data_IF_290671231316
#
_entry.id   IF_290671231316
#
_cell.length_a   1.000
_cell.length_b   1.000
_cell.length_c   1.000
_cell.angle_alpha   90.00
_cell.angle_beta   90.00
_cell.angle_gamma   90.00
#
_symmetry.space_group_name_H-M   'P 1'
#
loop_
_entity.id
_entity.type
_entity.pdbx_description
1 polymer ?
#
# COMPACT_ATOMS: atom_id res chain seq x y z
N UNK A 1 24.84 28.82 -34.31
CA UNK A 1 25.22 30.15 -33.34
C UNK A 1 26.11 29.00 -31.95
N UNK A 2 27.19 29.49 -31.76
CA UNK A 2 29.09 28.75 -31.21
C UNK A 2 28.01 28.67 -29.34
N UNK A 3 28.46 27.84 -28.49
CA UNK A 3 28.01 27.49 -27.61
C UNK A 3 29.45 27.42 -26.77
N UNK A 4 29.69 28.79 -25.84
CA UNK A 4 30.92 28.92 -25.53
C UNK A 4 31.22 28.03 -24.19
N UNK A 5 32.33 27.59 -23.55
CA UNK A 5 32.50 26.72 -22.24
C UNK A 5 33.25 27.73 -21.75
N UNK A 6 33.09 27.61 -20.60
CA UNK A 6 33.72 28.37 -19.18
C UNK A 6 34.43 27.12 -18.19
N UNK A 7 35.57 27.26 -18.69
CA UNK A 7 36.37 26.82 -17.53
C UNK A 7 36.72 27.24 -16.37
N UNK A 8 36.67 27.09 -15.18
CA UNK A 8 37.21 27.71 -14.15
C UNK A 8 37.91 26.09 -13.89
N UNK A 9 39.13 27.06 -12.74
CA UNK A 9 40.42 27.04 -12.93
C UNK A 9 40.43 27.14 -11.11
N UNK A 10 40.50 25.89 -10.60
CA UNK A 10 40.54 26.37 -8.89
C UNK A 10 42.08 25.82 -8.90
N UNK A 11 42.32 27.20 -7.90
CA UNK A 11 44.04 27.25 -7.29
C UNK A 11 44.20 27.24 -5.76
N UNK A 12 45.05 25.83 -5.80
CA UNK A 12 45.37 25.72 -4.49
C UNK A 12 46.21 26.42 -3.77
N UNK A 13 46.12 27.39 -2.84
CA UNK A 13 47.32 27.51 -2.13
C UNK A 13 47.38 26.79 -0.83
N UNK A 14 49.00 26.33 -0.80
CA UNK A 14 49.55 25.78 0.93
C UNK A 14 49.81 26.26 1.46
N UNK A 15 49.45 26.35 2.76
CA UNK A 15 50.01 27.34 4.07
C UNK A 15 50.41 26.44 4.64
N UNK A 16 51.91 26.55 5.01
CA UNK A 16 52.38 25.03 6.34
C UNK A 16 52.41 25.83 7.36
N UNK A 17 52.19 25.21 8.47
CA UNK A 17 52.26 25.95 9.72
C UNK A 17 52.84 24.72 10.35
N UNK A 18 53.92 24.64 11.14
CA UNK A 18 54.56 24.04 12.34
C UNK A 18 54.11 24.42 13.63
N UNK A 19 53.57 23.60 14.44
CA UNK A 19 53.82 23.75 16.10
C UNK A 19 53.85 22.40 16.74
N UNK A 20 54.69 21.59 17.72
CA UNK A 20 55.01 20.25 18.19
C UNK A 20 54.36 21.23 19.41
N UNK A 21 53.58 20.28 19.96
CA UNK A 21 53.17 20.33 21.69
C UNK A 21 52.77 18.90 22.18
N UNK A 22 52.65 18.36 23.07
CA UNK A 22 53.25 16.81 23.44
C UNK A 22 51.85 15.56 23.95
N UNK A 23 52.46 14.86 23.60
CA UNK A 23 51.85 13.55 23.79
C UNK A 23 50.89 13.85 25.43
N UNK A 24 49.65 13.36 25.42
CA UNK A 24 48.78 12.91 26.69
C UNK A 24 48.16 11.57 26.28
N UNK A 25 48.31 10.82 26.77
CA UNK A 25 47.82 9.29 26.76
C UNK A 25 46.38 9.26 27.37
N UNK A 26 45.54 9.98 26.66
CA UNK A 26 44.23 9.58 27.30
C UNK A 26 43.61 7.87 26.91
N UNK A 27 43.74 7.28 28.02
CA UNK A 27 43.10 6.15 28.26
C UNK A 27 41.88 6.01 27.94
N UNK A 28 41.33 6.29 26.74
CA UNK A 28 39.71 5.99 26.66
C UNK A 28 39.15 4.48 26.54
N UNK A 29 38.91 4.18 27.38
CA UNK A 29 37.62 3.01 27.40
C UNK A 29 36.64 3.58 26.39
N UNK A 30 36.75 2.94 25.28
CA UNK A 30 35.34 2.62 24.18
C UNK A 30 34.43 1.25 24.54
N UNK A 31 34.25 1.97 25.69
CA UNK A 31 32.96 0.64 25.48
C UNK A 31 31.43 0.97 24.16
N UNK A 32 32.33 0.02 23.28
CA UNK A 32 31.32 -0.50 22.37
C UNK A 32 30.04 -0.66 23.16
N UNK A 33 28.80 0.19 22.57
CA UNK A 33 27.36 -0.20 22.70
C UNK A 33 27.35 -1.46 22.46
N UNK A 34 27.10 -2.35 22.78
CA UNK A 34 26.30 -4.16 22.36
C UNK A 34 24.73 -3.72 21.83
N UNK A 35 25.00 -3.11 20.84
CA UNK A 35 23.65 -3.19 19.98
C UNK A 35 23.52 -4.81 19.45
N UNK A 36 23.16 -5.83 20.69
CA UNK A 36 23.00 -7.22 20.51
C UNK A 36 21.07 -7.02 19.63
N UNK A 37 20.67 -6.83 18.81
CA UNK A 37 19.62 -7.25 18.28
C UNK A 37 19.40 -8.64 18.77
N UNK A 38 18.25 -8.86 19.17
CA UNK A 38 18.07 -10.22 20.24
C UNK A 38 18.19 -11.31 18.88
N UNK A 39 18.66 -12.41 19.62
CA UNK A 39 19.55 -13.54 18.27
C UNK A 39 18.44 -14.04 17.80
N UNK A 40 18.56 -14.44 16.52
CA UNK A 40 18.02 -15.00 15.52
C UNK A 40 17.29 -16.30 15.74
N UNK A 41 16.32 -16.20 16.58
CA UNK A 41 15.53 -17.52 16.64
C UNK A 41 15.24 -18.49 15.72
N UNK A 42 16.70 -19.17 15.83
CA UNK A 42 16.78 -20.33 14.65
C UNK A 42 16.29 -21.79 15.62
N UNK A 43 15.01 -22.29 14.68
CA UNK A 43 14.32 -23.16 15.04
C UNK A 43 12.75 -23.37 14.93
N UNK A 44 11.97 -21.49 14.78
CA UNK A 44 10.80 -22.42 14.79
C UNK A 44 10.57 -22.65 12.90
N UNK A 45 9.41 -23.29 13.28
CA UNK A 45 9.34 -23.57 11.75
C UNK A 45 8.38 -22.32 11.25
N UNK A 46 9.23 -22.00 9.60
CA UNK A 46 8.71 -21.02 9.14
C UNK A 46 7.23 -21.69 8.34
N UNK A 47 6.32 -20.80 8.17
CA UNK A 47 5.20 -20.39 7.78
C UNK A 47 5.27 -20.48 5.98
N UNK A 48 4.85 -21.90 5.91
CA UNK A 48 4.89 -21.69 4.12
C UNK A 48 4.13 -20.78 3.29
N UNK A 49 4.43 -19.79 2.42
CA UNK A 49 3.67 -19.34 1.29
C UNK A 49 3.65 -20.09 0.42
N UNK A 50 2.12 -20.14 0.27
CA UNK A 50 1.93 -21.46 -1.24
C UNK A 50 1.42 -19.92 -2.16
N UNK A 51 1.35 -20.70 -3.33
CA UNK A 51 1.80 -19.90 -4.95
C UNK A 51 0.59 -20.52 -5.78
N UNK A 52 -0.53 -19.86 -6.10
CA UNK A 52 -1.19 -20.57 -6.88
C UNK A 52 -0.84 -19.21 -8.91
N UNK A 53 -0.68 -19.83 -10.05
CA UNK A 53 -0.62 -19.23 -11.02
C UNK A 53 -2.38 -18.70 -11.07
N UNK A 54 -2.46 -17.50 -12.03
CA UNK A 54 -3.88 -17.04 -11.93
C UNK A 54 -4.11 -16.73 -13.51
N UNK A 55 -3.27 -16.20 -14.19
CA UNK A 55 -2.81 -15.69 -15.50
C UNK A 55 -1.35 -15.87 -15.87
N UNK A 56 -0.76 -16.64 -16.90
CA UNK A 56 0.39 -16.33 -17.43
C UNK A 56 0.55 -15.22 -18.61
N UNK A 57 -0.21 -14.58 -19.41
CA UNK A 57 -0.09 -13.63 -20.18
C UNK A 57 -0.30 -12.33 -19.93
N UNK A 58 -0.69 -12.28 -18.42
CA UNK A 58 -0.81 -10.65 -18.20
C UNK A 58 0.22 -9.63 -18.10
N UNK A 59 0.35 -8.15 -18.44
CA UNK A 59 0.99 -7.20 -18.39
C UNK A 59 1.95 -7.16 -17.09
N UNK A 60 2.87 -6.39 -17.36
CA UNK A 60 3.46 -6.40 -16.36
C UNK A 60 3.47 -5.27 -14.81
N UNK A 61 2.24 -4.64 -15.18
CA UNK A 61 1.46 -3.94 -14.47
C UNK A 61 0.08 -4.82 -13.79
N UNK A 62 0.08 -5.21 -14.13
CA UNK A 62 -1.22 -6.67 -13.89
C UNK A 62 -1.99 -6.25 -12.24
N UNK A 63 -1.30 -6.27 -11.53
CA UNK A 63 -1.68 -5.84 -10.08
C UNK A 63 -1.20 -4.57 -8.88
N UNK A 64 -0.83 -3.86 -10.46
CA UNK A 64 -0.76 -2.04 -10.09
C UNK A 64 -2.20 -1.63 -9.56
N UNK A 65 -2.23 -0.75 -8.82
CA UNK A 65 -1.67 -0.11 -7.60
C UNK A 65 -1.82 -1.30 -5.93
N UNK A 66 -0.09 -1.31 -5.33
CA UNK A 66 -0.44 -2.18 -4.41
C UNK A 66 -1.50 -1.44 -2.86
N UNK A 67 -1.47 -0.15 -2.90
CA UNK A 67 -2.54 0.64 -2.19
C UNK A 67 -3.88 0.01 -1.98
N UNK A 68 -4.54 -0.13 -3.52
CA UNK A 68 -5.30 -0.63 -3.53
C UNK A 68 -6.55 -2.11 -3.30
N UNK A 69 -7.24 -2.38 -2.47
CA UNK A 69 -7.56 -3.38 -2.33
C UNK A 69 -8.13 -4.54 -3.97
N UNK A 70 -6.83 -4.89 -4.55
CA UNK A 70 -7.44 -6.29 -5.80
C UNK A 70 -7.95 -7.44 -5.47
N UNK A 71 -7.46 -7.69 -3.84
CA UNK A 71 -8.06 -9.15 -2.84
C UNK A 71 -9.17 -9.29 -2.35
N UNK A 72 -10.35 -9.62 -2.42
CA UNK A 72 -11.53 -9.73 -1.34
C UNK A 72 -11.50 -11.39 -0.83
N UNK A 73 -12.09 -11.68 0.27
CA UNK A 73 -11.92 -13.02 0.39
C UNK A 73 -13.82 -12.81 0.97
N UNK A 74 -15.10 -14.31 0.95
CA UNK A 74 -16.09 -13.73 1.69
C UNK A 74 -16.88 -14.92 1.21
N UNK A 75 -17.33 -15.41 2.15
CA UNK A 75 -18.40 -17.49 1.92
C UNK A 75 -18.54 -17.48 0.24
N UNK A 76 -18.16 -17.05 -0.78
CA UNK A 76 -18.08 -17.30 -1.95
C UNK A 76 -16.79 -18.14 -2.49
N UNK A 77 -15.87 -17.45 -1.72
CA UNK A 77 -14.22 -17.58 -2.34
C UNK A 77 -13.49 -16.36 -1.93
N UNK A 78 -12.37 -16.55 -2.92
CA UNK A 78 -11.52 -15.04 -2.81
C UNK A 78 -11.25 -14.60 -4.70
N UNK A 79 -11.67 -13.44 -4.31
CA UNK A 79 -11.63 -12.77 -5.90
C UNK A 79 -10.58 -12.11 -6.00
N UNK A 80 -10.49 -11.96 -7.36
CA UNK A 80 -9.22 -11.07 -7.58
C UNK A 80 -8.99 -10.37 -8.94
N UNK A 81 -9.06 -8.89 -8.89
CA UNK A 81 -9.06 -8.22 -9.84
C UNK A 81 -7.42 -8.07 -10.56
N UNK A 82 -7.47 -7.89 -12.14
CA UNK A 82 -5.77 -7.28 -12.42
C UNK A 82 -5.98 -7.42 -14.00
N UNK A 83 -4.99 -6.36 -14.55
CA UNK A 83 -4.91 -6.05 -16.06
C UNK A 83 -4.42 -7.19 -16.36
N UNK A 84 -5.37 -7.69 -18.04
CA UNK A 84 -5.24 -8.89 -18.82
C UNK A 84 -3.93 -8.33 -19.58
N UNK A 85 -4.49 -7.07 -20.76
CA UNK A 85 -4.07 -6.20 -21.91
C UNK A 85 -4.35 -4.79 -21.31
N UNK A 86 -3.22 -4.18 -21.92
CA UNK A 86 -3.31 -2.62 -22.51
C UNK A 86 -3.27 -2.58 -23.93
N UNK A 87 -4.09 -1.41 -23.68
CA UNK A 87 -4.47 -0.45 -24.97
C UNK A 87 -3.21 0.33 -24.86
N UNK A 88 -2.68 0.67 -26.36
CA UNK A 88 -1.23 2.09 -25.88
C UNK A 88 -1.54 3.19 -25.62
N UNK A 89 -2.72 3.66 -25.16
CA UNK A 89 -3.14 5.11 -24.38
C UNK A 89 -3.52 4.75 -22.54
N UNK A 90 -3.55 3.79 -22.48
CA UNK A 90 -3.88 3.17 -20.97
C UNK A 90 -5.40 3.37 -20.58
N UNK A 91 -5.92 3.71 -21.12
CA UNK A 91 -7.49 4.49 -20.95
C UNK A 91 -8.48 3.46 -21.45
N UNK A 92 -8.34 2.48 -22.05
CA UNK A 92 -9.30 1.48 -22.42
C UNK A 92 -8.35 -0.24 -21.84
N UNK A 93 -7.79 -0.32 -20.78
CA UNK A 93 -7.15 -1.46 -20.87
C UNK A 93 -8.40 -2.55 -20.00
N UNK A 94 -8.04 -3.56 -20.72
CA UNK A 94 -9.34 -5.02 -20.77
C UNK A 94 -8.40 -5.40 -18.57
N UNK A 95 -9.89 -5.34 -17.92
CA UNK A 95 -9.12 -6.37 -16.72
C UNK A 95 -10.15 -7.55 -16.40
N UNK A 96 -9.55 -7.89 -15.56
CA UNK A 96 -10.22 -9.77 -15.10
C UNK A 96 -10.57 -9.74 -13.68
N UNK A 97 -11.79 -10.05 -13.45
CA UNK A 97 -12.11 -10.62 -11.97
C UNK A 97 -12.12 -12.39 -12.21
N UNK A 98 -11.24 -13.06 -11.38
CA UNK A 98 -11.05 -14.54 -11.10
C UNK A 98 -11.28 -14.53 -9.61
N UNK A 99 -12.24 -15.44 -9.58
CA UNK A 99 -12.29 -16.37 -8.59
C UNK A 99 -12.05 -17.81 -8.48
N UNK A 100 -11.75 -18.05 -6.83
CA UNK A 100 -11.91 -19.41 -6.34
C UNK A 100 -12.65 -19.89 -5.21
N UNK A 101 -13.12 -21.13 -5.53
CA UNK A 101 -14.07 -21.29 -4.74
C UNK A 101 -13.06 -22.72 -3.84
N UNK A 102 -12.03 -22.76 -3.83
CA UNK A 102 -11.35 -23.82 -3.50
C UNK A 102 -10.09 -23.35 -2.34
N UNK A 103 -10.37 -22.29 -1.81
CA UNK A 103 -9.17 -21.70 -1.13
C UNK A 103 -8.55 -20.97 -1.41
N UNK A 104 -8.42 -20.72 -2.62
CA UNK A 104 -6.97 -20.18 -3.53
C UNK A 104 -6.11 -21.05 -4.09
N UNK A 105 -6.91 -22.23 -4.15
CA UNK A 105 -5.76 -23.31 -5.43
C UNK A 105 -6.25 -22.85 -6.55
N UNK A 106 -7.26 -22.80 -7.22
CA UNK A 106 -7.13 -22.20 -8.38
C UNK A 106 -7.88 -21.49 -9.00
N UNK A 107 -8.07 -20.57 -10.22
CA UNK A 107 -8.47 -19.49 -10.14
C UNK A 107 -9.39 -19.65 -11.53
N UNK A 108 -10.41 -18.93 -11.56
CA UNK A 108 -11.43 -19.14 -13.46
C UNK A 108 -11.13 -17.68 -13.48
N UNK A 109 -11.80 -16.98 -14.46
CA UNK A 109 -12.01 -15.96 -14.96
C UNK A 109 -13.28 -15.83 -15.07
N UNK A 110 -14.14 -15.36 -14.00
CA UNK A 110 -15.45 -14.96 -13.99
C UNK A 110 -16.15 -13.83 -15.01
N UNK A 111 -15.14 -12.62 -14.90
CA UNK A 111 -15.26 -11.71 -16.03
C UNK A 111 -14.41 -10.67 -16.63
N UNK A 112 -14.44 -10.22 -17.84
CA UNK A 112 -13.82 -9.45 -18.61
C UNK A 112 -14.47 -8.53 -19.43
N UNK A 113 -13.74 -7.42 -19.09
CA UNK A 113 -14.51 -6.00 -19.50
C UNK A 113 -13.09 -5.48 -19.71
N UNK A 114 -13.49 -4.22 -20.88
CA UNK A 114 -12.42 -3.13 -21.52
C UNK A 114 -13.07 -1.76 -20.70
N UNK A 115 -11.76 -0.63 -20.55
CA UNK A 115 -12.01 0.50 -20.17
C UNK A 115 -12.10 0.73 -18.92
N UNK A 116 -10.81 0.15 -18.07
CA UNK A 116 -10.44 0.36 -17.15
C UNK A 116 -9.04 1.14 -17.47
N UNK A 117 -8.33 1.93 -16.20
CA UNK A 117 -6.94 2.63 -16.20
C UNK A 117 -6.27 1.73 -15.47
N UNK A 118 -6.84 1.01 -14.90
CA UNK A 118 -5.82 0.12 -13.71
C UNK A 118 -6.84 -1.01 -13.09
N UNK A 119 -6.28 -2.21 -12.79
CA UNK A 119 -7.20 -3.17 -12.19
C UNK A 119 -8.54 -3.04 -11.18
N UNK A 120 -9.54 -2.83 -11.16
CA UNK A 120 -10.56 -1.98 -10.13
C UNK A 120 -10.23 -2.53 -8.71
N UNK A 121 -10.50 -1.74 -8.19
CA UNK A 121 -10.66 -2.44 -6.61
C UNK A 121 -11.59 -2.77 -5.99
N UNK A 122 -11.61 -3.62 -5.13
CA UNK A 122 -12.96 -4.10 -4.64
C UNK A 122 -13.30 -4.52 -3.37
N UNK A 123 -14.05 -4.32 -2.85
CA UNK A 123 -14.58 -4.69 -1.23
C UNK A 123 -16.04 -5.54 -1.01
N UNK A 124 -16.00 -6.30 0.12
CA UNK A 124 -17.04 -7.32 -0.27
C UNK A 124 -17.82 -7.19 1.31
N UNK A 125 -19.28 -7.22 1.21
CA UNK A 125 -20.41 -7.73 2.16
C UNK A 125 -19.61 -9.01 2.96
N UNK A 126 -20.28 -9.18 4.13
CA UNK A 126 -20.32 -10.67 4.89
C UNK A 126 -21.25 -11.77 4.08
N UNK A 127 -22.27 -11.01 3.38
CA UNK A 127 -23.07 -11.55 3.23
C UNK A 127 -22.78 -12.47 1.40
N UNK A 128 -21.53 -11.77 1.28
CA UNK A 128 -21.20 -12.33 -0.16
C UNK A 128 -21.07 -11.37 -1.21
N UNK A 129 -22.08 -9.98 -1.17
CA UNK A 129 -22.33 -9.16 -2.21
C UNK A 129 -20.81 -8.66 -2.44
N UNK A 130 -20.54 -7.99 -4.00
CA UNK A 130 -19.13 -7.52 -4.14
C UNK A 130 -19.40 -6.58 -5.10
N UNK A 131 -18.42 -5.67 -4.35
CA UNK A 131 -18.25 -3.84 -4.76
C UNK A 131 -16.87 -4.05 -5.64
N UNK A 132 -16.91 -3.13 -7.02
CA UNK A 132 -16.23 -3.17 -7.49
C UNK A 132 -15.92 -1.91 -8.28
N UNK A 133 -15.07 -1.07 -8.23
CA UNK A 133 -14.68 0.81 -8.43
C UNK A 133 -13.63 0.76 -9.81
N UNK A 134 -14.24 0.86 -10.95
CA UNK A 134 -13.02 1.46 -12.49
C UNK A 134 -13.28 2.97 -12.32
N UNK A 135 -12.62 3.56 -12.96
CA UNK A 135 -12.12 4.95 -13.47
C UNK A 135 -12.72 4.53 -14.93
N UNK A 136 -13.18 5.34 -15.03
CA UNK A 136 -13.03 5.60 -17.52
C UNK A 136 -12.59 7.18 -17.53
N UNK A 137 -11.34 6.78 -17.90
CA UNK A 137 -11.04 7.96 -18.69
C UNK A 137 -11.36 8.86 -19.80
N UNK A 138 -12.31 8.44 -20.65
CA UNK A 138 -13.27 8.70 -22.00
C UNK A 138 -14.41 9.58 -21.73
N UNK A 139 -15.04 9.33 -20.05
CA UNK A 139 -16.45 10.15 -20.02
C UNK A 139 -15.94 11.55 -18.60
N UNK A 140 -15.01 10.77 -18.11
CA UNK A 140 -14.34 11.49 -16.88
C UNK A 140 -14.77 11.28 -15.42
N UNK A 141 -15.63 9.56 -15.54
CA UNK A 141 -16.59 9.20 -14.33
C UNK A 141 -15.53 7.99 -14.06
N UNK A 142 -15.91 7.17 -12.57
CA UNK A 142 -15.66 5.89 -12.09
C UNK A 142 -16.90 5.52 -12.03
N UNK A 143 -17.14 3.82 -11.96
CA UNK A 143 -17.63 3.28 -11.91
C UNK A 143 -18.10 2.63 -10.89
N UNK A 144 -18.79 2.67 -10.02
CA UNK A 144 -19.02 1.57 -8.55
C UNK A 144 -20.03 0.53 -9.53
N UNK A 145 -19.90 -0.98 -9.35
CA UNK A 145 -20.57 -2.25 -9.68
C UNK A 145 -20.56 -2.49 -8.93
N UNK A 146 -22.23 -3.25 -8.59
CA UNK A 146 -22.12 -3.94 -7.24
C UNK A 146 -22.80 -5.39 -7.55
N UNK A 147 -22.14 -6.59 -7.09
CA UNK A 147 -22.82 -8.06 -7.88
C UNK A 147 -23.23 -8.70 -6.74
N UNK A 148 -24.68 -9.16 -6.59
CA UNK A 148 -25.12 -10.01 -5.92
C UNK A 148 -24.76 -11.33 -5.62
N UNK A 149 -24.92 -11.73 -6.79
CA UNK A 149 -24.51 -13.39 -7.20
C UNK A 149 -23.27 -13.25 -8.30
N UNK A 150 -22.74 -14.46 -8.93
CA UNK A 150 -21.82 -14.57 -9.57
C UNK A 150 -22.29 -14.51 -11.35
N UNK A 151 -23.76 -15.01 -10.95
CA UNK A 151 -24.69 -15.47 -11.87
C UNK A 151 -25.19 -13.76 -12.83
N UNK A 152 -25.52 -13.28 -11.64
CA UNK A 152 -26.15 -11.68 -11.67
C UNK A 152 -25.69 -11.04 -12.90
N UNK A 153 -26.29 -9.73 -13.39
CA UNK A 153 -25.28 -8.66 -14.16
C UNK A 153 -25.43 -7.78 -12.51
N UNK A 154 -23.52 -7.02 -12.99
CA UNK A 154 -23.68 -5.75 -12.20
C UNK A 154 -24.96 -4.61 -11.93
N UNK A 155 -25.38 -4.30 -10.74
CA UNK A 155 -25.62 -2.90 -10.94
C UNK A 155 -25.05 -1.88 -10.88
N UNK A 156 -24.53 -0.99 -11.35
CA UNK A 156 -23.17 0.10 -12.15
C UNK A 156 -24.00 1.61 -11.51
N UNK A 157 -23.41 2.15 -10.78
CA UNK A 157 -23.39 4.01 -10.10
C UNK A 157 -22.53 4.44 -10.97
N UNK A 158 -22.74 5.28 -11.43
CA UNK A 158 -21.78 6.86 -11.85
C UNK A 158 -21.51 7.52 -10.48
N UNK A 159 -20.48 7.51 -10.41
CA UNK A 159 -19.45 8.60 -9.45
C UNK A 159 -18.90 10.00 -10.63
N UNK A 160 -19.54 10.68 -10.53
CA UNK A 160 -19.33 11.73 -11.44
C UNK A 160 -17.74 12.78 -11.30
N UNK A 161 -16.65 12.73 -12.19
CA UNK A 161 -15.65 13.15 -11.86
C UNK A 161 -14.99 12.80 -11.44
N UNK A 162 -14.96 11.24 -11.23
CA UNK A 162 -14.40 10.19 -10.09
C UNK A 162 -13.69 9.42 -10.77
N UNK A 163 -12.82 9.72 -12.64
CA UNK A 163 -11.88 9.57 -13.20
C UNK A 163 -10.86 9.51 -12.71
N UNK A 164 -9.73 8.80 -12.57
CA UNK A 164 -8.49 9.21 -11.64
C UNK A 164 -7.74 7.84 -11.87
N UNK A 165 -6.54 7.61 -12.51
CA UNK A 165 -5.58 6.82 -12.75
C UNK A 165 -5.26 6.16 -11.09
N UNK A 166 -4.82 6.59 -10.22
CA UNK A 166 -5.10 6.40 -8.56
C UNK A 166 -6.24 6.94 -7.77
N UNK A 167 -6.50 5.55 -7.44
CA UNK A 167 -7.83 5.88 -6.38
C UNK A 167 -7.94 4.60 -5.03
N UNK A 168 -8.82 4.76 -4.39
CA UNK A 168 -9.31 4.30 -3.36
C UNK A 168 -10.84 3.67 -2.79
N UNK A 169 -11.01 2.61 -2.18
CA UNK A 169 -12.42 2.42 -1.45
C UNK A 169 -12.09 1.79 -0.68
N UNK A 170 -13.33 2.00 -0.05
CA UNK A 170 -13.43 1.31 1.52
C UNK A 170 -15.08 1.49 1.69
N UNK A 171 -15.51 0.01 2.31
CA UNK A 171 -16.70 -0.47 2.66
C UNK A 171 -17.04 0.02 4.56
N UNK A 172 -17.65 0.88 4.67
CA UNK A 172 -18.41 0.92 5.69
C UNK A 172 -19.48 -0.02 6.07
N UNK A 173 -19.81 -0.98 6.84
CA UNK A 173 -20.30 -1.90 6.91
C UNK A 173 -21.55 -1.72 7.83
N UNK A 174 -21.32 -1.16 8.72
CA UNK A 174 -21.92 -0.61 9.94
C UNK A 174 -23.50 0.50 9.49
N UNK A 175 -22.32 1.56 8.33
CA UNK A 175 -23.12 2.52 8.41
C UNK A 175 -24.14 1.99 6.83
N UNK A 176 -23.95 0.86 6.39
CA UNK A 176 -23.90 0.58 4.65
C UNK A 176 -23.76 1.46 3.84
N UNK A 177 -22.36 1.94 3.36
CA UNK A 177 -21.78 2.56 2.85
C UNK A 177 -20.51 2.44 2.15
N UNK A 178 -20.27 3.03 1.29
CA UNK A 178 -18.62 3.25 0.23
C UNK A 178 -18.05 4.19 0.13
N UNK A 179 -16.78 4.54 0.58
CA UNK A 179 -16.05 5.86 0.52
C UNK A 179 -15.14 5.61 -0.71
N UNK A 180 -15.33 6.59 -1.80
CA UNK A 180 -14.55 6.68 -2.86
C UNK A 180 -13.72 7.57 -2.96
N UNK A 181 -12.34 7.80 -3.03
CA UNK A 181 -11.14 8.91 -3.30
C UNK A 181 -10.33 8.55 -4.32
N UNK A 182 -10.46 9.98 -5.03
CA UNK A 182 -9.50 9.50 -6.38
C UNK A 182 -8.70 10.34 -6.52
N UNK A 183 -7.59 10.41 -6.91
CA UNK A 183 -6.14 11.02 -7.00
C UNK A 183 -6.27 12.68 -7.69
N UNK A 184 -7.32 13.32 -8.51
CA UNK A 184 -8.04 13.86 -8.54
C UNK A 184 -8.68 14.96 -7.50
N UNK A 185 -8.87 14.31 -6.06
CA UNK A 185 -9.21 14.78 -5.04
C UNK A 185 -10.56 14.68 -4.75
N UNK A 186 -11.50 13.68 -5.69
CA UNK A 186 -12.57 13.81 -5.53
C UNK A 186 -13.07 12.72 -5.02
N UNK A 187 -14.57 12.79 -4.13
CA UNK A 187 -14.88 12.12 -3.15
C UNK A 187 -15.98 11.92 -3.33
N UNK A 188 -16.68 10.70 -2.79
CA UNK A 188 -17.71 9.96 -2.85
C UNK A 188 -18.11 9.19 -1.94
N UNK A 189 -19.55 9.30 -1.09
CA UNK A 189 -19.75 8.64 -0.35
C UNK A 189 -21.34 7.66 -0.86
N UNK A 190 -21.41 6.46 -1.21
CA UNK A 190 -22.62 5.87 -2.04
C UNK A 190 -22.65 4.82 -0.82
N UNK A 191 -24.47 4.43 -0.81
CA UNK A 191 -24.69 4.02 -0.18
C UNK A 191 -24.83 2.08 -0.47
N UNK A 192 -24.53 1.21 0.13
CA UNK A 192 -24.60 0.03 -1.02
C UNK A 192 -25.61 -0.30 -1.60
N UNK A 193 -27.17 0.40 -1.72
CA UNK A 193 -28.09 0.23 -2.85
C UNK A 193 -27.56 0.75 -4.09
N UNK A 194 -26.20 1.73 -3.91
CA UNK A 194 -26.13 2.27 -5.16
C UNK A 194 -25.80 3.78 -5.55
N UNK A 195 -27.02 4.22 -4.04
CA UNK A 195 -27.21 5.92 -4.32
C UNK A 195 -26.18 6.56 -3.56
N UNK A 196 -25.56 7.44 -4.59
CA UNK A 196 -24.73 8.59 -4.44
C UNK A 196 -24.67 9.60 -3.30
N UNK A 197 -24.74 9.44 -2.20
CA UNK A 197 -25.49 10.02 -0.98
C UNK A 197 -24.63 11.51 -0.52
N UNK A 198 -23.33 11.59 -1.41
CA UNK A 198 -22.73 12.80 -1.15
C UNK A 198 -21.51 13.05 -1.78
N UNK A 199 -21.25 13.48 -2.64
CA UNK A 199 -19.85 13.80 -3.41
C UNK A 199 -18.88 15.40 -3.05
N UNK A 200 -17.92 15.10 -2.39
CA UNK A 200 -16.89 16.53 -2.58
C UNK A 200 -16.21 16.63 -3.23
N UNK A 201 -14.87 17.86 -3.23
CA UNK A 201 -13.87 17.70 -3.73
C UNK A 201 -12.82 18.26 -2.73
N UNK A 202 -12.14 17.03 -2.06
CA UNK A 202 -11.62 16.84 -0.46
C UNK A 202 -10.03 17.80 -0.61
N UNK A 203 -9.29 17.72 -1.74
CA UNK A 203 -8.48 17.62 -2.12
C UNK A 203 -8.11 17.88 -3.71
N UNK A 204 -6.79 19.20 -3.75
CA UNK A 204 -6.84 20.03 -4.72
C UNK A 204 -5.19 19.82 -5.27
N UNK A 205 -4.80 19.76 -6.35
CA UNK A 205 -3.56 19.91 -6.91
C UNK A 205 -2.99 21.61 -6.32
N UNK A 206 -1.95 21.51 -5.91
CA UNK A 206 -1.24 22.82 -5.78
C UNK A 206 -0.48 23.50 -6.83
N UNK A 207 0.22 24.90 -6.74
CA UNK A 207 0.57 25.24 -7.47
C UNK A 207 2.87 24.27 -7.60
N UNK A 208 2.99 23.66 -6.68
CA UNK A 208 4.30 22.97 -6.44
C UNK A 208 4.24 21.30 -6.30
N UNK A 209 2.98 21.23 -6.07
CA UNK A 209 2.34 19.53 -5.64
C UNK A 209 1.50 18.97 -6.36
N UNK A 210 1.75 17.77 -6.95
CA UNK A 210 0.34 17.20 -7.63
C UNK A 210 0.24 16.48 -6.09
N UNK A 211 -1.82 15.67 -6.00
CA UNK A 211 -2.32 15.12 -5.34
C UNK A 211 -1.24 13.54 -5.96
N UNK A 212 -1.29 12.60 -4.94
CA UNK A 212 -1.41 11.11 -5.53
C UNK A 212 -1.30 10.39 -4.70
N UNK A 213 -1.61 8.90 -5.15
CA UNK A 213 -1.58 8.14 -4.25
C UNK A 213 -2.73 7.89 -2.69
N UNK A 214 -4.17 8.78 -3.26
CA UNK A 214 -4.64 8.38 -1.94
C UNK A 214 -4.74 6.62 -1.49
N UNK A 215 -5.08 6.60 0.01
CA UNK A 215 -5.67 6.21 0.82
C UNK A 215 -6.63 5.94 1.48
N UNK A 216 -7.62 5.10 2.01
CA UNK A 216 -8.42 5.21 3.19
C UNK A 216 -8.53 3.90 3.87
N UNK A 217 -9.33 4.45 4.93
CA UNK A 217 -8.95 3.13 5.93
C UNK A 217 -9.91 3.22 7.07
N UNK A 218 -10.62 2.53 7.40
CA UNK A 218 -12.00 2.60 8.38
C UNK A 218 -11.39 1.89 9.89
N UNK A 219 -11.56 2.74 11.00
CA UNK A 219 -11.39 2.34 12.15
C UNK A 219 -12.54 1.70 12.91
N UNK A 220 -12.32 0.67 13.71
CA UNK A 220 -13.37 -0.24 14.42
C UNK A 220 -14.36 0.98 15.02
N UNK A 221 -14.32 1.80 15.48
CA UNK A 221 -14.79 2.85 16.39
C UNK A 221 -16.07 3.66 15.08
N UNK A 222 -15.49 3.43 13.87
CA UNK A 222 -16.31 3.92 12.19
C UNK A 222 -15.57 5.33 12.22
N UNK A 223 -14.62 5.47 12.65
CA UNK A 223 -13.48 6.75 12.01
C UNK A 223 -12.97 6.43 10.74
N UNK A 224 -13.11 7.25 9.89
CA UNK A 224 -12.70 7.24 8.24
C UNK A 224 -11.73 8.29 8.67
N UNK A 225 -10.54 7.35 7.90
CA UNK A 225 -8.92 8.03 8.28
C UNK A 225 -8.52 8.22 6.06
N UNK A 226 -8.03 9.24 5.90
CA UNK A 226 -7.99 9.45 4.34
C UNK A 226 -5.99 9.84 4.39
N UNK A 227 -5.27 9.35 3.92
CA UNK A 227 -3.83 10.10 3.56
C UNK A 227 -3.46 9.45 2.08
N UNK A 228 -2.88 10.64 2.05
CA UNK A 228 -2.12 10.89 0.49
C UNK A 228 -0.54 11.24 0.38
N UNK A 229 -0.11 10.86 -0.66
CA UNK A 229 1.40 11.29 -1.15
C UNK A 229 1.46 12.40 -2.05
N UNK A 230 2.19 13.01 -1.70
CA UNK A 230 2.24 14.67 -2.97
C UNK A 230 3.68 13.98 -3.66
N UNK A 231 3.15 14.98 -5.06
CA UNK A 231 4.13 14.65 -5.80
C UNK A 231 4.74 16.25 -6.52
N UNK A 232 6.08 16.35 -6.08
CA UNK A 232 6.45 17.57 -6.68
C UNK A 232 6.48 17.95 -8.35
N UNK A 233 5.46 19.03 -8.97
CA UNK A 233 5.12 19.81 -10.14
C UNK A 233 6.55 19.47 -10.84
N UNK A 234 6.28 19.55 -11.90
CA UNK A 234 7.45 19.04 -13.28
C UNK A 234 8.91 18.07 -12.52
N UNK A 235 8.73 17.55 -12.02
CA UNK A 235 9.50 16.53 -11.61
C UNK A 235 9.60 15.16 -10.98
N UNK A 236 9.75 13.98 -11.08
CA UNK A 236 9.47 12.75 -10.25
C UNK A 236 9.96 12.59 -9.14
N UNK A 237 9.97 13.12 -8.07
CA UNK A 237 9.74 12.98 -6.68
C UNK A 237 8.27 13.08 -5.73
N UNK A 238 7.98 12.08 -5.05
CA UNK A 238 7.68 12.27 -3.67
C UNK A 238 7.80 12.55 -3.04
N UNK A 239 7.20 13.44 -2.53
CA UNK A 239 7.76 14.65 -1.50
C UNK A 239 7.27 14.18 0.11
N UNK A 240 5.87 14.10 -0.16
CA UNK A 240 5.52 14.15 1.78
C UNK A 240 4.27 13.14 1.73
N UNK A 241 3.67 12.90 2.58
CA UNK A 241 2.45 12.25 2.79
C UNK A 241 2.00 12.48 4.20
N UNK A 242 0.50 13.16 3.81
CA UNK A 242 -0.78 13.27 4.71
C UNK A 242 -1.87 12.83 5.35
N UNK A 243 -2.16 12.79 6.63
CA UNK A 243 -3.51 11.90 6.77
C UNK A 243 -4.58 13.34 7.15
N UNK A 244 -5.26 12.65 6.95
CA UNK A 244 -6.82 13.51 8.15
C UNK A 244 -7.80 12.33 8.65
N UNK A 245 -8.36 12.91 9.47
CA UNK A 245 -9.47 12.04 9.93
C UNK A 245 -11.22 12.46 9.76
N UNK A 246 -12.17 11.80 9.64
CA UNK A 246 -13.55 12.08 9.93
C UNK A 246 -14.31 11.59 10.87
N UNK A 247 -14.92 11.98 11.78
CA UNK A 247 -15.73 10.30 13.00
C UNK A 247 -17.25 10.60 12.20
N UNK A 248 -17.68 11.32 11.63
CA UNK A 248 -18.79 11.61 11.15
C UNK A 248 -19.54 10.99 9.44
N UNK A 249 -18.47 9.95 9.49
CA UNK A 249 -18.46 9.47 7.70
C UNK A 249 -18.38 10.04 6.32
N UNK A 250 -17.22 10.94 6.98
CA UNK A 250 -16.74 11.77 5.21
C UNK A 250 -17.46 13.15 5.51
N UNK A 251 -18.39 13.42 6.16
CA UNK A 251 -18.79 15.05 6.16
C UNK A 251 -17.91 15.69 6.49
N UNK A 252 -17.19 16.10 7.40
CA UNK A 252 -16.78 17.01 8.16
C UNK A 252 -15.32 16.22 8.82
N UNK A 253 -13.89 17.16 8.38
CA UNK A 253 -12.48 16.39 8.34
C UNK A 253 -12.06 17.36 9.55
N UNK A 254 -10.68 16.64 10.16
CA UNK A 254 -10.06 16.69 11.28
C UNK A 254 -8.45 16.57 10.74
N UNK A 255 -8.02 17.18 11.71
CA UNK A 255 -6.85 16.63 11.35
C UNK A 255 -6.47 15.53 12.32
N UNK A 256 -5.46 14.61 12.12
CA UNK A 256 -5.25 13.19 13.44
C UNK A 256 -5.77 13.94 14.85
N UNK A 257 -5.18 15.32 15.19
CA UNK A 257 -5.26 15.82 16.88
C UNK A 257 -6.54 15.88 16.56
N UNK A 258 -7.47 16.40 15.86
CA UNK A 258 -8.69 16.59 16.04
C UNK A 258 -8.80 17.85 15.99
N UNK A 259 -8.12 18.64 15.36
CA UNK A 259 -8.53 20.34 14.56
C UNK A 259 -9.20 20.48 13.19
N UNK A 260 -10.13 20.64 12.93
CA UNK A 260 -11.11 20.86 12.02
C UNK A 260 -10.21 21.47 10.43
N UNK A 261 -10.29 20.92 9.58
CA UNK A 261 -9.77 21.03 8.48
C UNK A 261 -11.32 21.50 6.95
N UNK A 262 -11.22 22.52 6.48
CA UNK A 262 -12.30 22.83 5.54
C UNK A 262 -11.76 22.54 4.15
N UNK A 263 -12.28 21.69 3.66
CA UNK A 263 -11.84 20.89 2.28
C UNK A 263 -12.27 21.98 1.43
N UNK A 264 -11.59 21.98 -0.04
CA UNK A 264 -10.96 21.31 -0.57
C UNK A 264 -9.34 22.02 0.27
N UNK A 265 -8.58 20.97 0.64
CA UNK A 265 -6.98 21.04 0.92
C UNK A 265 -6.13 20.84 -0.09
N UNK A 266 -5.47 22.14 -0.30
CA UNK A 266 -4.13 21.73 -1.18
C UNK A 266 -3.03 20.85 -0.72
N UNK A 267 -2.40 20.32 -2.07
CA UNK A 267 -1.48 19.48 -2.04
C UNK A 267 -0.27 19.64 -1.67
N UNK A 268 0.40 21.32 -1.86
CA UNK A 268 1.15 21.86 -1.78
C UNK A 268 1.35 21.66 -0.10
N UNK A 269 2.13 20.63 0.56
CA UNK A 269 2.65 20.86 2.31
C UNK A 269 1.00 20.22 2.56
N UNK A 270 0.73 19.98 2.24
CA UNK A 270 -0.91 18.72 2.39
C UNK A 270 -2.02 19.65 2.83
N UNK A 271 -1.81 21.12 3.25
CA UNK A 271 -2.14 22.32 3.94
C UNK A 271 -2.42 22.36 5.44
N UNK A 272 -3.81 22.23 6.07
CA UNK A 272 -3.88 21.89 7.51
C UNK A 272 -3.62 20.46 7.78
N UNK A 273 -3.50 19.46 7.28
CA UNK A 273 -3.78 18.28 7.52
C UNK A 273 -2.46 17.85 8.34
N UNK A 274 -2.53 16.44 8.96
CA UNK A 274 -1.34 16.32 9.37
C UNK A 274 -0.09 15.72 8.90
N UNK A 275 0.78 16.19 8.77
CA UNK A 275 2.09 15.47 8.05
C UNK A 275 2.65 14.14 9.03
N UNK A 276 2.78 13.38 8.18
CA UNK A 276 3.31 11.94 8.42
C UNK A 276 5.09 12.16 7.90
N UNK A 277 5.46 12.19 6.89
CA UNK A 277 6.69 12.24 6.72
C UNK A 277 7.45 13.55 7.77
N UNK A 278 8.82 12.92 8.11
CA UNK A 278 9.89 14.12 8.14
C UNK A 278 10.47 15.25 7.28
N UNK A 279 10.82 16.69 8.25
CA UNK A 279 11.00 17.32 7.40
C UNK A 279 12.48 16.87 6.33
N UNK A 280 13.27 16.55 7.11
CA UNK A 280 14.30 15.88 5.92
C UNK A 280 13.78 14.84 4.93
N UNK A 281 12.52 14.67 5.05
CA UNK A 281 12.28 13.79 3.87
C UNK A 281 10.97 14.63 2.83
N UNK A 282 11.47 16.00 3.09
CA UNK A 282 10.26 16.61 2.39
C UNK A 282 11.14 16.54 0.90
N UNK A 283 12.52 16.98 0.54
CA UNK A 283 13.19 17.13 -0.75
C UNK A 283 13.40 15.27 -1.15
N UNK A 284 13.22 14.31 -1.22
CA UNK A 284 13.78 13.05 -1.12
C UNK A 284 12.51 12.24 -1.48
N UNK A 285 12.29 11.29 -2.25
CA UNK A 285 11.17 10.67 -2.93
C UNK A 285 10.91 9.58 -1.60
N UNK A 286 9.41 9.69 -1.18
CA UNK A 286 8.70 9.66 -0.30
C UNK A 286 7.68 9.11 -0.60
N UNK A 287 6.90 7.92 -0.70
CA UNK A 287 5.95 6.98 -0.65
C UNK A 287 5.39 6.98 0.07
N UNK A 288 3.44 7.02 0.07
CA UNK A 288 3.20 5.67 1.00
C UNK A 288 2.54 4.29 0.59
N UNK A 289 3.43 3.41 1.18
CA UNK A 289 3.00 1.78 0.82
C UNK A 289 2.02 1.28 0.87
N UNK A 290 1.82 1.46 2.59
CA UNK A 290 -0.12 0.70 3.10
C UNK A 290 -0.21 1.65 4.06
N UNK A 291 -1.64 1.48 4.59
CA UNK A 291 -2.50 2.33 5.52
C UNK A 291 -3.63 1.84 6.08
N UNK A 292 -3.37 1.06 7.45
CA UNK A 292 -4.34 0.38 8.21
C UNK A 292 -4.99 0.97 9.53
N UNK A 293 -6.13 1.19 9.78
CA UNK A 293 -6.61 1.53 10.91
C UNK A 293 -6.21 -0.22 12.38
N UNK A 294 -6.21 -0.15 13.02
CA UNK A 294 -6.63 -1.35 14.38
C UNK A 294 -6.56 -1.22 15.50
N UNK A 295 -7.54 -1.34 16.49
CA UNK A 295 -6.86 -1.26 17.86
C UNK A 295 -7.12 -0.09 18.11
N UNK A 296 -7.61 1.03 17.81
CA UNK A 296 -6.94 2.29 18.32
C UNK A 296 -6.22 2.62 17.42
N UNK A 297 -5.13 2.20 16.56
CA UNK A 297 -4.02 3.09 16.06
C UNK A 297 -3.89 2.61 14.79
N UNK A 298 -3.09 4.18 14.34
CA UNK A 298 -2.98 4.00 13.00
C UNK A 298 -1.65 3.75 12.27
N UNK A 299 -1.41 2.53 11.37
CA UNK A 299 -0.24 2.19 11.10
C UNK A 299 -0.12 3.00 9.34
N UNK A 300 0.95 3.13 9.29
CA UNK A 300 1.74 3.58 8.26
C UNK A 300 2.94 2.71 7.59
N UNK A 301 2.93 2.32 6.31
CA UNK A 301 4.06 1.87 5.55
C UNK A 301 4.64 2.66 4.77
N UNK A 302 5.93 3.36 5.01
CA UNK A 302 5.85 4.80 4.12
C UNK A 302 7.38 4.07 3.13
N UNK A 303 7.97 4.88 2.36
CA UNK A 303 9.09 4.82 1.42
C UNK A 303 9.65 6.02 1.55
N UNK A 304 10.90 6.30 1.97
CA UNK A 304 11.61 7.24 1.76
C UNK A 304 13.22 7.02 1.19
N UNK A 305 14.07 7.68 0.38
CA UNK A 305 14.88 7.82 0.12
C UNK A 305 16.32 8.17 1.10
N UNK A 306 16.11 8.83 2.05
CA UNK A 306 16.95 9.26 3.14
C UNK A 306 17.67 7.79 3.31
N UNK A 307 19.06 8.41 3.64
CA UNK A 307 20.02 7.40 4.33
C UNK A 307 19.73 7.51 5.81
N UNK A 308 19.93 5.94 6.84
CA UNK A 308 20.16 5.21 6.32
C UNK A 308 19.00 4.19 5.89
N UNK A 309 17.72 4.41 6.58
CA UNK A 309 16.88 3.65 6.61
C UNK A 309 15.55 4.19 5.16
N UNK A 310 15.65 3.01 4.27
CA UNK A 310 14.22 3.56 3.20
C UNK A 310 13.19 3.35 3.34
N UNK A 311 13.27 2.24 4.83
CA UNK A 311 11.12 1.95 4.96
C UNK A 311 10.79 2.83 6.59
N UNK A 312 9.82 3.15 6.69
CA UNK A 312 9.41 4.04 7.56
C UNK A 312 8.48 3.46 7.90
N UNK A 313 8.04 2.68 9.85
CA UNK A 313 6.74 2.18 9.93
C UNK A 313 6.66 3.42 10.70
N UNK A 314 5.53 3.79 10.86
CA UNK A 314 5.06 5.08 11.96
C UNK A 314 3.72 4.25 12.63
N UNK A 315 3.59 4.48 13.81
CA UNK A 315 2.28 4.32 14.63
C UNK A 315 1.77 5.65 15.03
N UNK A 316 0.56 5.97 15.15
CA UNK A 316 -0.50 6.84 15.58
C UNK A 316 -1.46 6.65 16.19
N UNK A 317 -1.27 7.24 17.85
CA UNK A 317 -2.59 7.00 18.11
C UNK A 317 -4.07 7.32 17.84
N UNK A 318 -4.81 6.78 17.28
CA UNK A 318 -5.94 7.31 16.24
C UNK A 318 -7.35 8.41 16.89
N UNK A 319 -7.67 8.50 18.16
CA UNK A 319 -8.02 9.04 18.69
C UNK A 319 -7.28 10.19 18.89
N UNK A 320 -6.10 10.39 19.61
CA UNK A 320 -5.38 11.64 20.10
C UNK A 320 -4.35 12.20 19.04
N UNK A 321 -3.93 11.44 17.49
CA UNK A 321 -3.15 11.64 17.08
C UNK A 321 -1.45 11.88 16.93
N UNK A 322 -1.47 11.49 18.74
CA UNK A 322 -0.09 11.42 18.52
C UNK A 322 1.31 10.10 18.35
N UNK A 323 2.31 10.33 18.04
CA UNK A 323 2.88 9.60 17.15
C UNK A 323 3.60 8.90 18.51
N UNK A 324 3.19 7.12 18.55
CA UNK A 324 3.91 6.42 19.72
C UNK A 324 4.92 5.62 19.19
N UNK A 325 5.26 5.34 17.68
CA UNK A 325 6.38 4.95 17.04
C UNK A 325 6.76 5.85 15.98
N UNK A 326 8.21 6.75 15.82
CA UNK A 326 8.08 7.41 15.06
C UNK A 326 8.68 7.35 13.84
N UNK A 327 9.77 6.55 14.18
CA UNK A 327 10.28 5.76 12.70
C UNK A 327 10.90 4.58 13.30
N UNK A 328 10.36 3.01 13.15
CA UNK A 328 11.24 1.77 13.06
C UNK A 328 11.20 1.08 11.46
N UNK A 329 12.29 0.10 11.79
CA UNK A 329 12.15 -1.18 10.72
C UNK A 329 11.10 -2.16 11.28
N UNK A 330 10.42 -3.18 10.40
CA UNK A 330 10.10 -4.20 10.64
C UNK A 330 10.59 -5.13 9.33
N UNK A 331 11.17 -5.00 8.72
CA UNK A 331 12.61 -6.19 8.35
C UNK A 331 13.52 -6.70 9.14
N UNK A 332 14.23 -5.86 10.24
CA UNK A 332 15.00 -6.61 10.78
C UNK A 332 16.66 -6.65 9.99
N UNK A 333 17.27 -7.35 10.06
CA UNK A 333 18.80 -7.02 9.63
C UNK A 333 18.21 -6.85 7.54
N UNK A 334 17.63 -7.78 7.13
CA UNK A 334 17.37 -8.21 5.60
C UNK A 334 17.34 -6.94 4.98
N UNK A 335 17.76 -6.68 4.17
CA UNK A 335 18.15 -5.66 2.86
C UNK A 335 17.09 -5.95 2.30
N UNK A 336 15.85 -4.51 2.11
CA UNK A 336 15.32 -4.15 1.07
C UNK A 336 15.56 -3.98 0.01
N UNK A 337 14.82 -4.31 -1.08
CA UNK A 337 14.70 -4.21 -2.54
C UNK A 337 14.90 -2.32 -2.61
N UNK A 338 15.30 -1.70 -3.60
CA UNK A 338 15.37 -0.21 -3.95
C UNK A 338 13.73 0.06 -4.15
N UNK A 339 13.91 1.27 -4.13
CA UNK A 339 12.23 2.34 -4.20
C UNK A 339 11.11 1.78 -5.04
N UNK A 340 9.93 1.56 -4.87
CA UNK A 340 9.48 1.23 -5.87
C UNK A 340 8.37 -0.55 -4.95
N UNK A 341 9.19 -1.12 -4.04
CA UNK A 341 8.55 -2.67 -3.07
C UNK A 341 7.28 -1.84 -2.21
N UNK A 342 6.52 -2.62 -2.98
CA UNK A 342 5.41 -2.40 -2.12
C UNK A 342 5.11 -3.25 -1.00
N UNK A 343 4.07 -3.16 -0.18
CA UNK A 343 4.17 -4.31 0.89
C UNK A 343 2.55 -3.52 1.28
N UNK A 344 1.81 -4.49 1.89
CA UNK A 344 0.55 -4.37 2.37
C UNK A 344 -0.01 -4.96 3.66
N UNK A 345 -0.48 -4.01 4.90
CA UNK A 345 -0.86 -4.39 5.83
C UNK A 345 -2.34 -5.30 5.70
N UNK A 346 -1.79 -6.36 6.94
CA UNK A 346 -3.16 -7.25 6.63
C UNK A 346 -3.45 -7.66 8.24
N UNK A 347 -4.92 -8.05 8.43
CA UNK A 347 -5.33 -7.95 10.26
C UNK A 347 -6.39 -8.83 10.07
N UNK A 348 -7.14 -9.69 11.21
CA UNK A 348 -8.13 -9.20 11.78
C UNK A 348 -8.69 -8.76 12.34
N UNK A 349 -9.44 -7.55 11.86
CA UNK A 349 -9.84 -6.49 12.22
C UNK A 349 -11.10 -6.28 13.56
N UNK A 350 -11.56 -6.90 13.13
CA UNK A 350 -13.10 -7.50 13.95
C UNK A 350 -12.28 -8.20 14.99
N UNK A 351 -11.05 -9.14 15.70
CA UNK A 351 -10.77 -9.44 16.75
C UNK A 351 -9.56 -8.76 17.11
N UNK A 352 -10.38 -7.81 18.60
CA UNK A 352 -9.21 -6.91 19.06
C UNK A 352 -8.08 -7.82 19.35
N UNK A 353 -6.84 -7.52 19.68
CA UNK A 353 -5.51 -8.25 19.96
C UNK A 353 -5.08 -8.87 19.08
N UNK A 354 -5.58 -9.05 17.78
CA UNK A 354 -5.27 -10.17 16.69
C UNK A 354 -4.22 -9.67 15.89
N UNK A 355 -3.14 -10.86 15.36
CA UNK A 355 -1.63 -10.34 15.20
C UNK A 355 -1.96 -9.08 13.76
N UNK A 356 -1.42 -8.37 13.79
CA UNK A 356 -0.78 -7.29 12.25
C UNK A 356 0.36 -8.12 11.27
N UNK A 357 0.00 -8.27 10.36
CA UNK A 357 0.82 -8.97 9.02
C UNK A 357 0.95 -7.67 8.16
N UNK A 358 2.28 -7.71 7.66
CA UNK A 358 3.19 -6.89 6.73
C UNK A 358 3.78 -8.08 5.93
N UNK A 359 2.92 -8.02 4.57
CA UNK A 359 3.51 -8.62 3.32
C UNK A 359 4.50 -7.92 2.54
N UNK A 360 4.99 -7.72 2.02
CA UNK A 360 6.26 -7.02 1.22
C UNK A 360 7.36 -7.99 1.09
N UNK A 361 7.92 -7.35 -0.39
CA UNK A 361 9.09 -8.19 -1.09
C UNK A 361 10.48 -7.89 -0.45
N UNK A 362 11.82 -9.04 -0.49
CA UNK A 362 12.95 -9.06 0.18
C UNK A 362 13.74 -9.52 -1.34
N UNK A 363 15.04 -9.54 -1.05
CA UNK A 363 15.95 -9.85 -1.92
C UNK A 363 15.76 -9.97 -3.31
N UNK A 364 16.19 -8.28 -3.63
CA UNK A 364 15.49 -7.54 -5.04
C UNK A 364 14.73 -8.05 -5.61
N UNK A 365 13.18 -8.65 -4.43
CA UNK A 365 12.21 -8.49 -5.02
C UNK A 365 11.59 -9.47 -5.85
N UNK A 366 12.58 -10.51 -4.89
CA UNK A 366 12.31 -11.86 -5.85
C UNK A 366 11.96 -12.82 -4.93
N UNK A 367 11.93 -12.48 -3.56
CA UNK A 367 10.73 -13.26 -2.82
C UNK A 367 9.64 -12.45 -2.28
N UNK A 368 8.62 -13.01 -2.09
CA UNK A 368 7.51 -12.64 -0.82
C UNK A 368 7.96 -12.92 0.45
N UNK A 369 7.93 -11.62 1.42
CA UNK A 369 8.13 -12.29 3.19
C UNK A 369 6.89 -11.62 3.75
N UNK A 370 6.72 -12.35 4.42
CA UNK A 370 5.81 -11.99 6.07
C UNK A 370 6.41 -11.88 7.17
N UNK A 371 5.79 -10.30 7.83
CA UNK A 371 6.35 -10.50 9.35
C UNK A 371 4.96 -9.81 9.84
N UNK A 372 4.89 -10.17 11.46
CA UNK A 372 3.87 -10.36 11.72
C UNK A 372 4.48 -9.39 13.71
N UNK A 373 3.08 -9.00 14.11
CA UNK A 373 3.56 -8.26 15.17
C UNK A 373 2.13 -8.84 15.79
N UNK A 374 2.72 -9.08 17.22
CA UNK A 374 1.34 -9.63 18.04
C UNK A 374 0.97 -9.12 19.03
N UNK A 375 1.89 -7.35 18.93
CA UNK A 375 1.69 -6.34 20.20
C UNK A 375 1.51 -4.56 19.40
N UNK A 376 0.21 -5.39 18.51
CA UNK A 376 0.02 -4.20 17.88
C UNK A 376 0.93 -3.20 17.10
N UNK A 377 1.93 -3.65 16.50
CA UNK A 377 3.16 -2.47 15.81
C UNK A 377 4.46 -1.92 16.45
N UNK A 378 4.55 -3.03 17.68
CA UNK A 378 5.43 -2.55 18.94
C UNK A 378 6.93 -3.02 18.14
N UNK A 379 6.82 -4.51 18.03
CA UNK A 379 7.46 -5.56 17.59
C UNK A 379 7.35 -6.50 16.41
N UNK A 380 8.09 -6.45 15.29
CA UNK A 380 7.67 -7.42 14.53
C UNK A 380 8.77 -8.59 14.20
N UNK A 381 8.62 -9.28 13.67
CA UNK A 381 9.45 -10.71 13.54
C UNK A 381 8.84 -11.44 12.14
N UNK A 382 9.85 -12.01 11.60
CA UNK A 382 9.47 -12.78 10.08
C UNK A 382 8.89 -14.21 10.24
N UNK A 383 7.45 -14.08 9.77
CA UNK A 383 6.71 -14.83 9.97
C UNK A 383 6.85 -16.12 8.71
N UNK A 384 6.64 -15.54 7.71
CA UNK A 384 6.87 -16.52 6.42
C UNK A 384 7.70 -16.02 5.45
N UNK A 385 8.66 -16.31 4.39
CA UNK A 385 9.40 -16.46 3.31
C UNK A 385 9.01 -17.18 2.21
N UNK A 386 8.74 -17.03 1.32
CA UNK A 386 8.84 -17.73 -0.42
C UNK A 386 10.29 -18.73 -0.05
N UNK A 387 9.86 -20.53 -0.16
CA UNK A 387 10.90 -20.96 -0.04
C UNK A 387 11.90 -20.37 -1.69
N UNK A 388 11.51 -20.56 -2.93
CA UNK A 388 13.01 -19.90 -3.75
C UNK A 388 12.67 -18.62 -4.46
N UNK A 389 13.39 -18.52 -4.86
CA UNK A 389 13.63 -17.01 -5.80
C UNK A 389 12.41 -16.85 -6.62
N UNK A 390 12.36 -16.29 -7.19
CA UNK A 390 11.36 -15.86 -8.92
C UNK A 390 12.59 -15.36 -9.33
N UNK A 391 12.69 -15.95 -10.85
CA UNK A 391 13.26 -15.67 -11.68
C UNK A 391 13.17 -14.20 -12.15
N UNK A 392 12.09 -13.40 -12.41
CA UNK A 392 11.70 -11.98 -12.70
C UNK A 392 11.81 -11.18 -11.08
N UNK A 393 11.41 -10.08 -11.16
CA UNK A 393 10.70 -9.23 -10.02
C UNK A 393 9.49 -9.11 -9.58
N UNK A 394 8.71 -9.72 -8.57
CA UNK A 394 7.51 -9.10 -7.83
C UNK A 394 7.06 -7.82 -8.55
N UNK A 395 6.32 -7.56 -8.29
CA UNK A 395 5.66 -6.21 -8.85
C UNK A 395 4.26 -6.09 -8.27
N UNK A 396 3.93 -4.85 -7.52
CA UNK A 396 2.95 -4.50 -6.62
C UNK A 396 1.82 -5.74 -6.09
N UNK A 397 2.11 -6.11 -5.11
CA UNK A 397 1.58 -6.81 -4.16
C UNK A 397 0.72 -6.27 -3.76
N UNK A 398 -0.64 -6.61 -3.80
CA UNK A 398 -1.92 -6.65 -3.07
C UNK A 398 -2.32 -7.57 -2.48
N UNK A 399 -3.41 -7.19 -1.40
CA UNK A 399 -3.37 -8.53 -0.10
C UNK A 399 -4.90 -8.35 0.10
N UNK A 400 -6.10 -9.03 0.65
CA UNK A 400 -7.00 -8.63 1.37
C UNK A 400 -6.59 -7.99 2.91
N UNK A 401 -7.45 -6.85 3.18
CA UNK A 401 -7.35 -6.45 4.02
C UNK A 401 -7.36 -6.86 5.56
N UNK A 402 -7.90 -7.83 5.26
CA UNK A 402 -8.82 -9.03 6.67
C UNK A 402 -8.26 -10.24 5.95
N UNK A 403 -7.39 -10.72 7.43
CA UNK A 403 -7.79 -12.56 7.23
C UNK A 403 -9.27 -13.23 7.02
N UNK A 404 -8.86 -14.77 6.06
CA UNK A 404 -9.94 -15.37 6.05
C UNK A 404 -10.11 -15.82 6.89
N UNK A 405 -11.57 -16.48 7.50
CA UNK A 405 -12.34 -16.89 8.48
C UNK A 405 -11.74 -18.29 8.76
N UNK A 406 -10.94 -18.55 7.78
CA UNK A 406 -10.27 -20.00 8.09
C UNK A 406 -8.52 -19.86 8.27
N UNK A 407 -8.56 -18.27 8.27
CA UNK A 407 -7.27 -17.88 9.02
C UNK A 407 -6.17 -18.21 8.20
N UNK A 408 -6.47 -17.54 7.14
CA UNK A 408 -5.12 -17.39 5.76
C UNK A 408 -5.43 -15.33 5.35
N UNK A 409 -4.32 -15.75 5.38
CA UNK A 409 -3.30 -14.19 4.71
C UNK A 409 -3.69 -14.38 3.28
N UNK A 410 -4.54 -13.84 2.38
CA UNK A 410 -4.65 -13.76 0.74
C UNK A 410 -4.30 -12.58 0.30
N UNK A 411 -3.24 -12.96 -1.00
CA UNK A 411 -3.08 -11.75 -1.84
C UNK A 411 -2.63 -12.11 -3.22
N UNK A 412 -2.13 -11.08 -3.88
CA UNK A 412 -1.46 -11.25 -5.58
C UNK A 412 -0.49 -10.05 -5.76
N UNK A 413 0.02 -10.64 -6.69
CA UNK A 413 1.20 -10.00 -7.37
C UNK A 413 1.46 -10.28 -8.43
N UNK A 414 2.75 -9.61 -9.65
CA UNK A 414 2.62 -9.79 -10.83
C UNK A 414 4.10 -10.11 -10.56
N UNK A 415 4.35 -11.07 -11.14
CA UNK A 415 5.92 -11.53 -11.68
C UNK A 415 6.26 -10.62 -13.19
N UNK A 416 7.29 -9.71 -12.99
CA UNK A 416 7.67 -8.80 -14.07
C UNK A 416 8.76 -9.47 -14.90
N UNK A 417 8.91 -9.99 -16.43
CA UNK A 417 10.11 -10.04 -17.05
C UNK A 417 11.09 -8.89 -17.07
N UNK A 418 12.70 -8.94 -16.70
CA UNK A 418 13.26 -7.67 -16.60
C UNK A 418 13.48 -6.88 -17.39
N UNK A 419 13.47 -7.60 -19.03
CA UNK A 419 13.52 -7.03 -20.21
C UNK A 419 12.29 -6.43 -20.82
N UNK A 420 11.57 -5.92 -20.44
CA UNK A 420 10.37 -5.56 -21.23
C UNK A 420 10.49 -4.21 -21.43
N UNK A 421 10.52 -3.67 -22.72
CA UNK A 421 10.52 -2.33 -22.80
C UNK A 421 9.79 -1.68 -22.39
N UNK A 422 8.09 -1.82 -21.97
CA UNK A 422 7.25 -1.38 -21.60
C UNK A 422 6.82 -2.28 -20.58
N UNK A 423 5.98 -1.98 -19.34
CA UNK A 423 5.02 -3.00 -18.47
C UNK A 423 3.99 -3.05 -19.39
N UNK A 424 3.48 -2.70 -20.02
CA UNK A 424 2.02 -2.51 -20.65
C UNK A 424 1.95 -3.96 -21.56
N UNK A 425 3.13 -4.56 -22.22
CA UNK A 425 2.94 -5.43 -23.46
C UNK A 425 2.93 -6.80 -22.56
N UNK A 426 1.79 -7.07 -23.57
CA UNK A 426 1.07 -8.22 -23.50
C UNK A 426 1.63 -9.55 -23.31
N UNK A 427 1.54 -9.98 -22.67
CA UNK A 427 2.48 -11.73 -22.18
C UNK A 427 4.05 -11.53 -21.08
N UNK A 428 4.12 -9.93 -20.87
CA UNK A 428 5.27 -9.82 -20.02
C UNK A 428 4.72 -10.22 -18.64
N UNK A 429 4.09 -10.32 -17.86
CA UNK A 429 3.84 -10.41 -16.65
C UNK A 429 2.53 -11.37 -16.24
N UNK A 430 3.00 -12.24 -15.10
CA UNK A 430 2.63 -13.46 -14.49
C UNK A 430 1.64 -13.11 -13.70
N UNK A 431 0.60 -13.45 -13.16
CA UNK A 431 -0.65 -12.96 -12.37
C UNK A 431 -0.36 -14.19 -11.54
N UNK A 432 0.34 -14.29 -9.82
CA UNK A 432 -0.04 -15.28 -8.57
C UNK A 432 -0.83 -14.71 -7.90
N UNK A 433 -2.10 -15.45 -7.43
CA UNK A 433 -2.04 -15.58 -6.37
C UNK A 433 -1.34 -16.18 -5.03
N UNK A 434 -0.82 -15.46 -3.71
CA UNK A 434 -1.13 -16.35 -2.55
C UNK A 434 -1.63 -15.93 -1.32
N UNK A 435 -1.26 -16.99 -0.50
CA UNK A 435 -1.66 -17.36 0.81
C UNK A 435 -0.79 -17.81 1.46
N UNK A 436 -0.71 -17.45 3.42
CA UNK A 436 -0.34 -17.61 4.07
C UNK A 436 -0.69 -17.90 5.27
N UNK A 437 -0.73 -19.01 6.21
CA UNK A 437 -1.71 -19.15 7.19
C UNK A 437 -1.35 -18.19 8.87
N UNK A 438 -2.35 -17.21 9.04
CA UNK A 438 -2.18 -16.35 9.91
C UNK A 438 -1.27 -16.99 11.08
N UNK A 439 -1.74 -18.37 11.32
CA UNK A 439 -1.09 -19.01 12.49
C UNK A 439 0.01 -20.11 12.45
N UNK A 440 0.97 -20.25 12.90
CA UNK A 440 2.14 -21.03 12.58
C UNK A 440 1.29 -22.35 13.14
N UNK A 441 1.27 -23.33 12.52
CA UNK A 441 0.96 -24.22 12.30
C UNK A 441 0.98 -24.95 13.80
N UNK A 442 0.52 -25.35 14.82
CA UNK A 442 0.68 -26.49 16.00
C UNK A 442 0.19 -27.50 15.12
N UNK A 443 1.64 -28.16 14.61
CA UNK A 443 1.82 -29.32 14.74
C UNK A 443 1.14 -30.20 15.41
N UNK A 444 0.23 -30.63 15.38
CA UNK A 444 -0.67 -31.22 16.43
C UNK A 444 0.29 -32.72 16.62
N UNK A 445 0.84 -32.84 17.99
CA UNK A 445 1.16 -34.24 18.44
C UNK A 445 -0.16 -35.03 18.71
N UNK A 446 0.07 -36.47 17.69
CA UNK A 446 -1.16 -37.22 17.26
C UNK A 446 -1.27 -37.75 19.42
N UNK A 447 -2.36 -37.04 19.87
CA UNK A 447 -2.74 -37.26 21.00
C UNK A 447 -2.67 -39.52 20.63
N UNK A 448 -2.16 -40.15 21.47
CA UNK A 448 -2.03 -41.58 21.87
C UNK A 448 -3.36 -41.88 22.45
#
# INVERSE_FOLDING_TARGET
MVMKLLKITIHRQQVGLTSLWPLALILTCVVKPLCGGPPDQEGQPRTAIELTLVDDRAIGYATYQSHNQKVVSNPRGIFITYIHQANSNYTAQQWRLAHSVDGGKSFITIREETRATSAPVLETQPSGALFFARPDFQNGNAYLSRLESLDAEPVTTTLRGGAAGKYCMVLDTPRKQLYHLAHNGRFHIVGVDGEVRHTAQLLIDGERALLMYPQLTLGQDGTLYAAWTTQQRGKYVYRSIHAMKSTDGGVHWQTLEGRSVEPPLLADNGGPATHITHDDELDVHSWLSALMAKDGKLHFVYWAETAPQRQRYVRIDGAAGTREIDIQRIFGARKMSKPNDSGVLVAQRSKPESPLFFVSTVDERKRLACWVSEDNGRTWREHAISQRAFKHRIYSIGAAREVTADGWIVGTFTDVAKQAKTYYEPGLGRVYAFRIKAQAGQTGTPQK
#
